data_IF_672321371537
#
_entry.id   IF_672321371537
#
_cell.length_a   1.000
_cell.length_b   1.000
_cell.length_c   1.000
_cell.angle_alpha   90.00
_cell.angle_beta   90.00
_cell.angle_gamma   90.00
#
_symmetry.space_group_name_H-M   'P 1'
#
loop_
_entity.id
_entity.type
_entity.pdbx_description
1 polymer ?
#
# COMPACT_ATOMS: atom_id res chain seq x y z
N UNK A 1 -20.49 15.53 9.36
CA UNK A 1 -19.37 15.72 10.57
C UNK A 1 -18.72 14.15 10.96
N UNK A 2 -17.56 13.98 10.73
CA UNK A 2 -16.72 12.58 10.32
C UNK A 2 -16.29 11.83 11.54
N UNK A 3 -16.67 10.50 12.23
CA UNK A 3 -16.42 10.45 13.19
C UNK A 3 -15.16 9.30 13.41
N UNK A 4 -14.09 10.15 13.10
CA UNK A 4 -12.81 9.91 13.57
C UNK A 4 -12.70 9.46 14.90
N UNK A 5 -12.68 8.50 15.32
CA UNK A 5 -12.54 7.91 16.69
C UNK A 5 -11.29 8.46 17.25
N UNK A 6 -11.13 9.26 17.45
CA UNK A 6 -9.23 9.36 18.10
C UNK A 6 -8.99 9.08 19.62
N UNK A 7 -7.66 8.28 19.86
CA UNK A 7 -7.33 7.48 21.04
C UNK A 7 -6.38 8.70 21.93
N UNK A 8 -6.48 10.00 21.37
CA UNK A 8 -6.54 10.66 22.62
C UNK A 8 -7.13 12.27 22.39
N UNK A 9 -7.08 13.13 23.47
CA UNK A 9 -7.88 14.78 22.58
C UNK A 9 -6.60 15.61 22.23
N UNK A 10 -5.04 15.11 22.26
CA UNK A 10 -4.17 15.53 21.98
C UNK A 10 -4.05 15.40 20.20
N UNK A 11 -4.77 14.54 19.64
CA UNK A 11 -4.87 14.27 18.17
C UNK A 11 -5.93 14.79 17.49
N UNK A 12 -6.71 15.51 18.63
CA UNK A 12 -8.21 15.88 18.36
C UNK A 12 -8.00 17.76 17.80
N UNK A 13 -6.92 17.95 18.58
CA UNK A 13 -6.42 19.37 19.01
C UNK A 13 -5.40 19.61 18.01
N UNK A 14 -4.43 18.53 17.84
CA UNK A 14 -3.58 18.48 16.40
C UNK A 14 -3.79 18.77 15.80
N UNK A 15 -5.07 17.82 14.94
CA UNK A 15 -5.81 17.75 13.83
C UNK A 15 -6.69 19.34 13.57
N UNK A 16 -7.41 19.78 14.77
CA UNK A 16 -8.14 20.87 14.52
C UNK A 16 -6.90 22.35 14.47
N UNK A 17 -5.94 22.35 14.98
CA UNK A 17 -5.01 23.26 14.40
C UNK A 17 -4.39 23.17 13.31
N UNK A 18 -4.11 21.99 12.72
CA UNK A 18 -3.88 21.78 11.21
C UNK A 18 -4.78 21.92 10.33
N UNK A 19 -5.78 21.62 10.42
CA UNK A 19 -7.51 22.16 9.45
C UNK A 19 -7.82 23.47 9.37
N UNK A 20 -7.31 24.17 10.65
CA UNK A 20 -7.47 25.48 10.08
C UNK A 20 -6.61 26.48 9.63
N UNK A 21 -5.01 25.61 9.96
CA UNK A 21 -4.13 26.25 8.95
C UNK A 21 -3.78 26.08 7.13
N UNK A 22 -4.78 24.58 7.15
CA UNK A 22 -5.18 24.24 5.76
C UNK A 22 -6.59 25.25 4.71
N UNK A 23 -7.10 25.34 5.52
CA UNK A 23 -8.78 25.56 5.43
C UNK A 23 -7.89 27.22 5.00
N UNK A 24 -6.90 27.90 5.73
CA UNK A 24 -7.10 29.40 5.24
C UNK A 24 -5.80 29.12 4.14
N UNK A 25 -5.17 28.74 3.53
CA UNK A 25 -4.31 28.45 2.31
C UNK A 25 -5.23 28.68 1.14
N UNK A 26 -5.39 29.36 0.51
CA UNK A 26 -6.05 29.55 -0.91
C UNK A 26 -6.00 28.40 -2.03
N UNK A 27 -4.51 27.66 -1.81
CA UNK A 27 -4.03 27.16 -3.15
C UNK A 27 -4.49 25.44 -2.25
N UNK A 28 -5.20 25.31 -0.94
CA UNK A 28 -5.62 23.98 -0.78
C UNK A 28 -6.91 23.97 -1.07
N UNK A 29 -7.31 22.65 -1.90
CA UNK A 29 -8.64 22.45 -2.66
C UNK A 29 -9.02 21.28 -1.67
N UNK A 30 -8.67 20.53 -0.87
CA UNK A 30 -9.14 19.22 -0.12
C UNK A 30 -7.93 18.98 0.70
N UNK A 31 -8.33 18.00 2.19
CA UNK A 31 -8.07 17.07 3.23
C UNK A 31 -8.73 16.19 3.08
N UNK A 32 -7.90 14.95 3.11
CA UNK A 32 -8.19 13.79 3.95
C UNK A 32 -6.97 13.27 4.80
N UNK A 33 -7.99 12.41 6.10
CA UNK A 33 -6.85 12.11 7.14
C UNK A 33 -6.78 10.91 5.91
N UNK A 34 -5.41 9.90 6.27
CA UNK A 34 -5.57 8.54 6.14
C UNK A 34 -4.97 7.96 7.35
N UNK A 35 -4.22 6.75 6.99
CA UNK A 35 -3.59 6.21 8.24
C UNK A 35 -4.22 5.68 9.15
N UNK A 36 -3.85 5.16 10.25
CA UNK A 36 -4.33 4.26 11.26
C UNK A 36 -5.43 5.15 12.29
N UNK A 37 -5.74 6.47 12.16
CA UNK A 37 -6.84 7.01 12.36
C UNK A 37 -8.00 7.00 11.93
N UNK A 38 -7.67 7.27 10.90
CA UNK A 38 -8.41 7.23 9.27
C UNK A 38 -9.30 6.06 9.65
N UNK A 39 -8.58 4.90 9.76
CA UNK A 39 -9.12 3.30 9.97
C UNK A 39 -10.09 3.30 10.77
N UNK A 40 -9.60 4.04 11.61
CA UNK A 40 -9.62 3.53 13.03
C UNK A 40 -9.27 2.75 14.19
N UNK A 41 -7.98 2.37 13.62
CA UNK A 41 -6.78 1.64 14.33
C UNK A 41 -5.91 2.25 15.41
N UNK A 42 -5.75 3.34 15.35
CA UNK A 42 -4.96 4.50 15.87
C UNK A 42 -5.06 4.21 17.13
N UNK A 43 -4.12 4.34 17.69
CA UNK A 43 -3.20 4.07 19.31
C UNK A 43 -2.93 5.66 19.35
N UNK A 44 -2.24 5.55 20.63
CA UNK A 44 -2.08 6.71 21.65
C UNK A 44 -0.83 6.92 20.73
N UNK A 45 -0.15 6.37 20.43
CA UNK A 45 1.53 6.62 20.05
C UNK A 45 1.29 7.31 18.32
N UNK A 46 0.38 7.26 17.96
CA UNK A 46 -0.12 7.22 16.38
C UNK A 46 0.42 8.50 16.12
N UNK A 47 0.99 8.74 14.77
CA UNK A 47 1.18 9.88 13.84
C UNK A 47 -0.66 10.39 13.25
N UNK A 48 -0.20 11.58 12.94
CA UNK A 48 -1.33 12.18 12.16
C UNK A 48 -0.65 12.22 10.54
N UNK A 49 -1.20 11.26 9.57
CA UNK A 49 -1.21 11.24 8.27
C UNK A 49 -2.40 11.98 7.62
N UNK A 50 -1.99 12.97 6.77
CA UNK A 50 -2.83 14.21 6.07
C UNK A 50 -2.36 14.49 5.24
N UNK A 51 -3.44 14.18 4.14
CA UNK A 51 -3.14 14.28 2.63
C UNK A 51 -3.95 15.59 2.02
N UNK A 52 -3.21 16.11 1.23
CA UNK A 52 -3.59 17.51 0.87
C UNK A 52 -3.47 17.77 -0.76
N UNK A 53 -4.71 17.80 -0.76
CA UNK A 53 -4.93 18.36 -2.50
C UNK A 53 -4.94 19.66 -2.60
N UNK A 54 -4.14 20.21 -3.51
CA UNK A 54 -3.39 21.66 -3.58
C UNK A 54 -3.68 22.12 -5.01
N UNK A 55 -4.08 23.50 -5.47
CA UNK A 55 -4.31 23.50 -7.34
C UNK A 55 -3.21 23.85 -7.63
N UNK A 56 -1.90 24.39 -7.05
CA UNK A 56 -0.35 24.34 -7.96
C UNK A 56 0.27 22.99 -7.20
N UNK A 57 1.03 22.70 -8.55
CA UNK A 57 2.55 22.05 -7.51
C UNK A 57 2.76 22.95 -6.08
N UNK A 58 3.36 21.45 -5.25
CA UNK A 58 4.08 22.18 -4.31
C UNK A 58 5.24 22.68 -4.10
N UNK A 59 5.81 23.21 -5.03
CA UNK A 59 7.21 24.20 -5.43
C UNK A 59 6.99 25.21 -4.30
N UNK A 60 6.08 25.69 -3.70
CA UNK A 60 6.53 26.81 -2.49
C UNK A 60 6.45 26.10 -1.62
N UNK A 61 6.78 25.91 -0.54
CA UNK A 61 7.27 25.61 0.99
C UNK A 61 6.09 26.68 1.66
N UNK A 62 4.89 25.63 1.71
CA UNK A 62 3.96 26.51 2.84
C UNK A 62 4.23 26.69 4.40
N UNK A 63 3.99 27.50 4.97
CA UNK A 63 4.55 27.81 6.21
C UNK A 63 4.05 26.32 7.36
N UNK A 64 2.52 26.19 6.90
CA UNK A 64 2.05 24.70 7.86
C UNK A 64 2.64 23.21 7.82
N UNK A 65 3.77 23.12 6.76
CA UNK A 65 4.51 22.18 6.57
C UNK A 65 6.13 21.56 7.57
N UNK A 66 6.66 22.68 7.65
CA UNK A 66 7.52 22.92 8.43
C UNK A 66 6.96 23.10 10.32
N UNK A 67 6.17 23.66 10.40
CA UNK A 67 5.71 24.01 11.79
C UNK A 67 6.01 22.90 12.77
N UNK A 68 6.96 23.33 13.90
CA UNK A 68 6.39 21.77 14.72
C UNK A 68 5.13 21.45 15.38
N UNK A 69 4.74 20.29 15.75
CA UNK A 69 3.76 19.94 16.45
C UNK A 69 3.89 18.99 17.43
N UNK A 70 3.45 18.95 18.38
CA UNK A 70 3.26 17.84 19.95
C UNK A 70 2.94 16.80 19.87
N UNK A 71 2.91 15.95 18.29
CA UNK A 71 3.08 14.96 18.15
C UNK A 71 3.44 14.88 16.51
N UNK A 72 3.69 13.97 15.75
CA UNK A 72 4.55 13.67 14.31
C UNK A 72 3.12 13.65 13.45
N UNK A 73 3.09 14.75 12.52
CA UNK A 73 1.72 15.27 11.47
C UNK A 73 2.64 14.86 10.31
N UNK A 74 2.31 13.70 9.47
CA UNK A 74 2.54 14.05 7.98
C UNK A 74 1.83 14.80 7.46
N UNK A 75 2.14 15.68 6.05
CA UNK A 75 1.66 16.47 5.23
C UNK A 75 1.89 16.29 3.96
N UNK A 76 1.43 15.27 3.44
CA UNK A 76 1.55 15.26 1.90
C UNK A 76 0.43 16.04 1.10
N UNK A 77 0.66 17.21 0.43
CA UNK A 77 0.40 18.13 -0.35
C UNK A 77 0.91 17.39 -2.12
N UNK A 78 -0.34 17.61 -3.40
CA UNK A 78 -0.15 17.07 -4.46
C UNK A 78 -1.32 18.00 -5.00
N UNK A 79 -1.16 18.13 -6.43
CA UNK A 79 -2.46 18.08 -7.03
C UNK A 79 -2.80 17.16 -7.09
N UNK A 80 -4.55 16.83 -7.71
CA UNK A 80 -5.05 16.25 -7.92
C UNK A 80 -4.46 14.67 -8.97
N UNK A 81 -3.88 15.46 -10.10
CA UNK A 81 -3.42 14.82 -11.03
C UNK A 81 -2.26 14.18 -10.76
N UNK A 82 -1.43 14.58 -9.52
CA UNK A 82 -0.24 13.98 -9.24
C UNK A 82 -0.89 12.75 -8.08
N UNK A 83 -2.13 13.29 -7.30
CA UNK A 83 -2.68 12.18 -6.79
C UNK A 83 -3.10 10.91 -7.46
N UNK A 84 -4.00 11.16 -8.56
CA UNK A 84 -4.62 10.01 -9.61
C UNK A 84 -2.87 9.25 -10.21
N UNK A 85 -1.90 9.69 -10.62
CA UNK A 85 -0.95 8.97 -11.00
C UNK A 85 -0.15 8.43 -10.59
N UNK A 86 -0.30 7.93 -9.10
CA UNK A 86 -0.36 7.44 -8.32
C UNK A 86 -1.26 6.11 -7.34
N UNK A 87 -2.62 5.85 -8.08
CA UNK A 87 -3.47 4.81 -7.56
C UNK A 87 -2.76 3.67 -8.41
N UNK A 88 -2.23 3.70 -9.58
CA UNK A 88 -1.76 2.69 -10.40
C UNK A 88 -0.40 2.45 -10.58
N UNK A 89 0.28 1.66 -9.52
CA UNK A 89 1.68 1.16 -10.05
C UNK A 89 1.45 0.79 -10.76
N UNK A 90 3.49 0.95 -11.40
CA UNK A 90 3.05 -0.04 -12.85
C UNK A 90 4.57 -0.82 -13.15
N UNK A 91 6.05 -0.66 -11.85
CA UNK A 91 6.49 -1.43 -11.62
C UNK A 91 7.00 -1.76 -10.43
N UNK A 92 8.04 -2.81 -10.40
CA UNK A 92 8.01 -3.14 -8.95
C UNK A 92 8.63 -2.70 -7.64
N UNK A 93 7.83 -2.77 -6.86
CA UNK A 93 8.05 -1.70 -5.62
C UNK A 93 7.44 -0.92 -5.46
N UNK A 94 6.68 -0.17 -6.52
CA UNK A 94 5.90 0.75 -6.64
C UNK A 94 4.77 0.39 -5.59
N UNK A 95 4.16 1.45 -5.03
CA UNK A 95 3.39 1.63 -4.19
C UNK A 95 2.09 2.16 -4.53
N UNK A 96 0.75 1.64 -4.30
CA UNK A 96 -0.26 2.58 -4.68
C UNK A 96 -1.25 3.46 -3.55
N UNK A 97 -1.02 4.60 -3.54
CA UNK A 97 -1.26 5.71 -2.67
C UNK A 97 -3.02 5.67 -2.82
N UNK A 98 -3.46 5.02 -3.62
CA UNK A 98 -5.18 4.61 -3.81
C UNK A 98 -6.05 4.15 -2.60
N UNK A 99 -4.86 2.99 -1.80
CA UNK A 99 -5.54 2.85 -0.36
C UNK A 99 -5.90 3.67 0.73
N UNK A 100 -4.99 4.67 0.64
CA UNK A 100 -5.24 5.75 1.39
C UNK A 100 -6.50 6.51 1.49
N UNK A 101 -6.83 6.77 0.08
CA UNK A 101 -8.05 7.13 -0.87
C UNK A 101 -9.37 6.72 -0.11
N UNK A 102 -8.88 4.68 -0.17
CA UNK A 102 -10.11 3.79 0.16
C UNK A 102 -10.27 4.35 1.40
N UNK A 103 -9.54 4.18 2.67
CA UNK A 103 -9.69 4.20 3.34
C UNK A 103 -9.53 5.16 4.26
N UNK A 104 -9.45 6.67 3.76
CA UNK A 104 -9.48 7.98 4.30
C UNK A 104 -10.29 8.58 4.64
N UNK A 105 -10.84 9.39 5.59
CA UNK A 105 -11.51 10.30 6.13
C UNK A 105 -11.88 11.59 5.50
N UNK A 106 -12.69 12.24 4.36
CA UNK A 106 -12.61 13.39 4.42
C UNK A 106 -12.75 14.38 5.41
N UNK A 107 -11.87 15.75 5.35
CA UNK A 107 -11.84 16.47 6.42
C UNK A 107 -12.32 18.24 5.99
N UNK A 108 -12.13 18.05 4.74
CA UNK A 108 -12.36 19.50 3.92
C UNK A 108 -12.89 19.02 2.37
N UNK A 109 -13.32 19.19 1.83
CA UNK A 109 -13.91 18.82 0.54
C UNK A 109 -14.94 20.10 -0.37
N UNK A 110 -14.83 21.34 -0.10
CA UNK A 110 -15.31 22.35 -0.52
C UNK A 110 -15.74 22.39 -2.13
N UNK A 111 -14.87 22.10 -2.74
CA UNK A 111 -15.22 21.93 -4.73
C UNK A 111 -15.54 20.54 -4.81
N UNK A 112 -15.60 19.32 -4.20
CA UNK A 112 -15.64 17.65 -4.48
C UNK A 112 -14.48 17.14 -4.90
N UNK A 113 -12.99 17.38 -5.05
CA UNK A 113 -11.78 17.62 -5.35
C UNK A 113 -11.40 15.93 -4.85
N UNK A 114 -12.00 16.20 -3.55
CA UNK A 114 -11.28 14.65 -2.33
C UNK A 114 -12.23 13.35 -2.65
N UNK A 115 -13.47 13.89 -3.22
CA UNK A 115 -14.29 12.74 -3.47
C UNK A 115 -14.49 12.25 -4.75
N UNK A 116 -14.08 13.20 -5.74
CA UNK A 116 -13.36 12.48 -7.19
C UNK A 116 -12.32 11.88 -6.91
N UNK A 117 -11.36 12.37 -6.20
CA UNK A 117 -9.96 11.13 -6.02
C UNK A 117 -10.40 9.58 -5.32
N UNK A 118 -11.70 9.67 -4.44
CA UNK A 118 -12.10 8.94 -3.93
C UNK A 118 -12.47 7.74 -5.00
N UNK A 119 -13.41 8.32 -5.63
CA UNK A 119 -14.36 7.53 -6.79
C UNK A 119 -13.11 7.03 -7.48
N UNK A 120 -11.67 7.75 -8.12
CA UNK A 120 -10.85 7.40 -8.93
C UNK A 120 -9.86 6.53 -8.33
N UNK A 121 -9.69 6.54 -6.93
CA UNK A 121 -9.21 5.21 -6.86
C UNK A 121 -10.22 4.01 -6.51
N UNK A 122 -11.34 4.28 -6.42
CA UNK A 122 -11.91 3.13 -6.29
C UNK A 122 -12.08 2.12 -7.60
N UNK A 123 -12.48 2.88 -8.96
CA UNK A 123 -12.76 2.74 -10.06
C UNK A 123 -11.44 1.97 -10.89
N UNK A 124 -9.89 2.61 -10.29
CA UNK A 124 -8.32 2.26 -10.81
C UNK A 124 -8.47 1.21 -10.05
N UNK A 125 -8.95 0.87 -8.80
CA UNK A 125 -8.75 -0.57 -8.01
C UNK A 125 -9.63 -1.27 -8.25
N UNK A 126 -10.79 -1.34 -8.69
CA UNK A 126 -11.73 -2.33 -9.56
C UNK A 126 -11.68 -2.71 -10.79
N UNK A 127 -10.73 -1.82 -11.45
CA UNK A 127 -10.05 -2.37 -12.81
C UNK A 127 -8.89 -2.32 -13.12
N UNK A 128 -7.92 -2.20 -11.94
CA UNK A 128 -6.65 -2.61 -12.09
C UNK A 128 -5.95 -4.02 -12.74
N UNK A 129 -5.26 -4.17 -13.32
CA UNK A 129 -4.82 -5.40 -14.25
C UNK A 129 -2.97 -5.25 -14.03
N UNK A 130 -2.36 -6.46 -12.76
CA UNK A 130 -0.98 -6.14 -12.63
C UNK A 130 0.03 -6.09 -13.88
N UNK A 131 0.97 -5.44 -14.21
CA UNK A 131 1.40 -5.14 -15.37
C UNK A 131 2.35 -6.82 -15.51
N UNK A 132 2.19 -7.52 -16.65
CA UNK A 132 3.30 -8.29 -16.92
C UNK A 132 4.33 -8.59 -16.51
N UNK A 133 5.71 -7.12 -16.32
CA UNK A 133 6.78 -7.41 -16.30
C UNK A 133 7.00 -7.28 -14.49
N UNK A 134 5.77 -6.79 -14.09
CA UNK A 134 5.66 -7.08 -12.45
C UNK A 134 5.44 -8.44 -11.90
N UNK A 135 4.44 -9.18 -12.54
CA UNK A 135 4.08 -10.64 -12.43
C UNK A 135 5.44 -11.48 -13.03
N UNK A 136 6.13 -11.42 -13.88
CA UNK A 136 7.20 -11.88 -14.73
C UNK A 136 8.35 -12.08 -13.25
N UNK A 137 8.93 -10.88 -12.94
CA UNK A 137 9.87 -10.77 -11.73
C UNK A 137 9.74 -11.07 -10.68
N UNK A 138 7.77 -11.41 -9.90
CA UNK A 138 7.99 -12.27 -8.74
C UNK A 138 8.02 -13.84 -8.83
N UNK A 139 7.80 -14.21 -10.44
CA UNK A 139 7.83 -15.31 -10.54
C UNK A 139 9.61 -15.92 -10.67
N UNK A 140 10.00 -14.78 -11.49
CA UNK A 140 11.32 -15.04 -11.04
C UNK A 140 12.22 -15.15 -9.72
N UNK A 141 11.67 -14.24 -9.11
CA UNK A 141 12.45 -14.03 -7.74
C UNK A 141 11.79 -15.52 -6.97
N UNK A 142 10.58 -16.39 -7.03
CA UNK A 142 10.39 -17.37 -5.76
C UNK A 142 11.51 -18.26 -6.82
N UNK A 143 11.84 -18.65 -7.98
CA UNK A 143 12.31 -19.81 -8.40
C UNK A 143 13.80 -19.55 -8.35
N UNK A 144 14.59 -18.31 -7.52
CA UNK A 144 15.56 -18.41 -6.91
C UNK A 144 15.15 -18.40 -5.82
N UNK A 145 14.28 -18.32 -5.05
CA UNK A 145 14.48 -17.91 -3.07
C UNK A 145 13.83 -19.24 -2.78
N UNK A 146 12.87 -19.94 -3.38
CA UNK A 146 12.09 -21.17 -2.94
C UNK A 146 13.48 -22.17 -2.59
N UNK A 147 14.02 -22.50 -3.31
CA UNK A 147 15.08 -23.50 -2.59
C UNK A 147 16.39 -22.99 -1.55
N UNK A 148 16.77 -21.51 -1.43
CA UNK A 148 17.47 -21.19 -0.14
C UNK A 148 16.12 -21.15 0.93
N UNK A 149 15.22 -21.08 0.65
CA UNK A 149 13.72 -20.90 2.07
C UNK A 149 13.84 -22.60 2.69
N UNK A 150 13.69 -23.79 1.58
CA UNK A 150 14.12 -25.09 1.56
C UNK A 150 15.31 -25.33 2.63
N UNK A 151 15.92 -25.04 2.17
CA UNK A 151 17.37 -25.03 2.74
C UNK A 151 17.91 -24.38 4.30
N UNK A 152 17.04 -23.44 4.31
CA UNK A 152 17.09 -23.02 5.28
C UNK A 152 16.18 -23.89 7.03
N UNK A 153 15.00 -24.58 6.48
CA UNK A 153 14.30 -25.01 6.78
C UNK A 153 14.69 -26.34 7.05
N UNK A 154 15.71 -27.08 6.34
CA UNK A 154 16.28 -28.21 6.71
C UNK A 154 17.20 -28.02 7.44
N UNK A 155 18.29 -27.02 7.53
CA UNK A 155 19.03 -26.73 8.75
C UNK A 155 18.33 -26.03 9.80
N UNK A 156 17.69 -26.04 9.92
CA UNK A 156 16.45 -25.31 11.10
C UNK A 156 17.14 -24.23 12.15
N UNK A 157 18.33 -23.71 11.71
CA UNK A 157 19.06 -22.17 12.21
C UNK A 157 17.80 -21.91 12.66
N UNK A 158 18.16 -21.15 13.88
CA UNK A 158 16.32 -20.45 14.55
C UNK A 158 16.88 -19.10 13.61
N UNK A 159 17.84 -18.69 13.83
CA UNK A 159 18.12 -17.13 13.28
C UNK A 159 18.12 -16.64 11.54
N UNK A 160 18.32 -17.84 10.56
CA UNK A 160 18.20 -17.92 9.24
C UNK A 160 16.97 -18.10 8.93
N UNK A 161 16.14 -19.01 10.03
CA UNK A 161 14.72 -19.05 9.89
C UNK A 161 14.03 -17.87 10.13
N UNK A 162 14.15 -17.21 11.31
CA UNK A 162 13.84 -15.91 11.47
C UNK A 162 14.05 -15.16 10.71
N UNK A 163 14.83 -14.78 10.16
CA UNK A 163 14.99 -13.55 9.11
C UNK A 163 14.45 -13.90 7.94
N UNK A 164 14.76 -15.50 7.30
CA UNK A 164 13.84 -15.81 6.24
C UNK A 164 13.10 -15.82 6.35
N UNK A 165 12.06 -16.47 6.72
CA UNK A 165 10.39 -15.91 7.00
C UNK A 165 9.92 -14.25 7.55
N UNK A 166 10.62 -13.64 8.13
CA UNK A 166 10.58 -12.34 8.21
C UNK A 166 10.43 -11.53 6.71
N UNK A 167 11.79 -11.59 6.42
CA UNK A 167 11.67 -10.62 4.76
C UNK A 167 10.89 -11.51 3.77
N UNK A 168 10.74 -12.66 4.07
CA UNK A 168 9.61 -13.20 2.85
C UNK A 168 8.64 -12.87 2.62
N UNK A 169 7.75 -12.54 3.82
CA UNK A 169 6.78 -12.27 4.31
C UNK A 169 6.14 -10.83 3.47
N UNK A 170 7.15 -9.95 3.21
CA UNK A 170 6.78 -8.64 2.58
C UNK A 170 6.63 -8.99 0.74
N UNK A 171 7.39 -10.26 0.44
CA UNK A 171 7.53 -10.60 -0.40
C UNK A 171 6.32 -11.65 -1.15
N UNK A 172 6.34 -12.12 -0.02
CA UNK A 172 4.94 -12.69 -0.41
C UNK A 172 2.91 -12.14 -0.58
N UNK A 173 3.10 -11.11 0.65
CA UNK A 173 2.41 -10.45 0.46
C UNK A 173 1.61 -9.43 -1.15
N UNK A 174 3.31 -9.07 -1.52
CA UNK A 174 3.45 -7.94 -3.33
C UNK A 174 2.88 -9.11 -4.10
N UNK A 175 3.26 -10.54 -4.16
CA UNK A 175 3.20 -11.66 -4.90
C UNK A 175 1.94 -11.93 -4.51
N UNK A 176 1.29 -11.76 -3.87
CA UNK A 176 -0.06 -12.00 -4.01
C UNK A 176 -1.09 -11.11 -4.41
N UNK A 177 -0.87 -9.90 -4.16
CA UNK A 177 -1.74 -9.01 -4.74
C UNK A 177 -1.11 -9.17 -6.29
N UNK A 178 0.25 -9.03 -6.51
CA UNK A 178 0.20 -9.26 -8.07
C UNK A 178 -0.56 -10.25 -8.76
N UNK A 179 -0.69 -11.43 -8.13
CA UNK A 179 -1.50 -12.46 -8.43
C UNK A 179 -3.01 -12.35 -8.70
N UNK A 180 -3.73 -11.55 -7.86
CA UNK A 180 -5.03 -11.12 -7.78
C UNK A 180 -5.42 -9.67 -8.67
N UNK A 181 -4.09 -9.30 -9.53
CA UNK A 181 -4.65 -8.14 -10.43
C UNK A 181 -5.26 -7.14 -9.23
N UNK A 182 -4.55 -6.86 -8.21
CA UNK A 182 -4.55 -5.41 -7.19
C UNK A 182 -3.61 -4.42 -7.40
N UNK A 183 -3.96 -3.13 -6.98
CA UNK A 183 -2.31 -2.29 -7.10
C UNK A 183 -1.30 -2.88 -6.06
N UNK A 184 0.10 -2.57 -6.12
CA UNK A 184 0.69 -3.18 -4.74
C UNK A 184 0.50 -2.10 -3.68
N UNK A 185 0.25 -2.64 -2.55
CA UNK A 185 -0.29 -2.13 -1.37
C UNK A 185 1.14 -0.81 -0.54
N UNK A 186 0.68 -0.06 0.32
CA UNK A 186 1.73 0.21 0.91
C UNK A 186 1.76 -0.80 2.01
N UNK A 187 3.03 -1.39 2.56
CA UNK A 187 3.73 -2.24 3.54
C UNK A 187 3.25 -2.30 4.60
N UNK A 188 2.37 -1.14 5.46
CA UNK A 188 1.88 -0.72 6.41
C UNK A 188 0.95 -1.80 7.09
N UNK A 189 1.35 -2.69 8.42
CA UNK A 189 0.20 -3.72 8.52
C UNK A 189 -1.40 -3.69 8.59
N UNK A 190 -1.91 -1.99 8.62
CA UNK A 190 -2.90 -1.39 8.95
C UNK A 190 -3.62 -1.61 7.50
N UNK A 191 -3.26 -1.12 6.05
CA UNK A 191 -3.37 -1.18 4.94
C UNK A 191 -3.52 -2.57 4.29
N UNK A 192 -2.76 -3.17 4.90
CA UNK A 192 -2.65 -4.92 4.48
C UNK A 192 -3.85 -5.80 5.01
N UNK A 193 -3.74 -5.50 6.15
CA UNK A 193 -5.12 -6.27 7.37
C UNK A 193 -6.37 -6.10 6.47
N UNK A 194 -6.40 -4.54 6.42
CA UNK A 194 -7.98 -4.38 5.98
C UNK A 194 -8.06 -4.90 4.67
N UNK A 195 -7.20 -4.90 3.54
CA UNK A 195 -7.69 -5.23 2.02
C UNK A 195 -7.42 -6.49 2.07
N UNK A 196 -6.68 -7.65 3.13
CA UNK A 196 -6.61 -9.14 2.99
C UNK A 196 -7.74 -9.76 2.40
N UNK A 197 -8.75 -9.32 2.52
CA UNK A 197 -10.28 -9.94 1.87
C UNK A 197 -10.59 -9.79 1.21
N UNK A 198 -9.40 -8.68 0.10
CA UNK A 198 -9.36 -8.43 -1.49
C UNK A 198 -8.78 -9.64 -2.12
N UNK A 199 -7.96 -10.29 -1.81
CA UNK A 199 -7.25 -11.30 -2.03
C UNK A 199 -8.31 -12.66 -2.73
N UNK A 200 -8.23 -12.80 -3.90
CA UNK A 200 -9.62 -14.60 -3.92
C UNK A 200 -8.44 -15.33 -4.42
N UNK A 201 -7.50 -15.50 -5.18
CA UNK A 201 -6.72 -16.39 -5.64
C UNK A 201 -5.16 -16.38 -5.39
N UNK A 202 -4.74 -17.62 -4.68
CA UNK A 202 -5.47 -19.27 -4.55
C UNK A 202 -6.29 -18.99 -3.84
N UNK A 203 -7.35 -20.23 -3.89
CA UNK A 203 -8.53 -19.97 -2.70
C UNK A 203 -7.71 -20.03 -1.38
N UNK A 204 -8.14 -19.84 -0.39
CA UNK A 204 -7.86 -19.55 1.13
C UNK A 204 -6.31 -19.01 1.23
N UNK A 205 -6.08 -17.86 0.68
CA UNK A 205 -5.02 -17.43 0.28
C UNK A 205 -5.05 -16.61 1.17
N UNK A 206 -6.04 -15.76 1.35
CA UNK A 206 -6.30 -15.01 2.58
C UNK A 206 -5.97 -15.67 3.88
N UNK A 207 -6.68 -16.83 4.42
CA UNK A 207 -6.23 -17.11 5.84
C UNK A 207 -5.59 -17.89 5.49
N UNK A 208 -4.60 -18.44 4.68
CA UNK A 208 -3.16 -18.75 4.79
C UNK A 208 -2.08 -17.66 5.12
N UNK A 209 -2.53 -16.64 4.35
CA UNK A 209 -1.30 -15.19 5.09
C UNK A 209 -1.65 -14.60 6.58
N UNK A 210 -3.23 -14.67 6.41
CA UNK A 210 -3.01 -15.00 8.57
C UNK A 210 -2.88 -15.93 9.14
N UNK A 211 -2.16 -16.85 8.90
CA UNK A 211 -1.69 -17.58 9.36
C UNK A 211 -0.61 -17.67 9.30
N UNK A 212 0.24 -17.28 8.55
CA UNK A 212 1.68 -16.86 8.12
C UNK A 212 1.96 -15.68 9.45
N UNK A 213 1.20 -14.69 9.35
CA UNK A 213 1.39 -13.51 10.13
C UNK A 213 1.05 -14.30 11.69
N UNK A 214 0.52 -14.81 11.98
CA UNK A 214 0.79 -14.74 13.76
C UNK A 214 1.62 -16.22 14.21
N UNK A 215 1.82 -16.74 12.73
CA UNK A 215 3.06 -18.11 13.23
C UNK A 215 4.56 -17.85 13.68
N UNK A 216 4.90 -18.34 14.50
CA UNK A 216 6.23 -18.33 14.54
C UNK A 216 6.93 -18.78 13.40
N UNK A 217 8.40 -18.06 13.63
CA UNK A 217 9.03 -18.48 12.38
C UNK A 217 9.10 -19.87 11.32
N UNK A 218 9.13 -20.72 12.57
CA UNK A 218 9.32 -21.98 11.57
C UNK A 218 8.15 -22.67 11.12
N UNK A 219 7.16 -22.07 11.30
CA UNK A 219 5.65 -22.48 11.11
C UNK A 219 5.35 -21.27 10.05
N UNK A 220 5.66 -20.69 9.75
CA UNK A 220 5.71 -19.42 8.95
C UNK A 220 6.43 -19.25 7.72
N UNK A 221 7.17 -19.94 7.69
CA UNK A 221 8.40 -20.53 6.61
C UNK A 221 7.52 -21.65 6.07
N UNK A 222 7.29 -22.36 6.95
CA UNK A 222 6.67 -23.89 6.09
C UNK A 222 5.08 -23.57 5.10
N UNK A 223 4.26 -22.51 5.98
CA UNK A 223 3.11 -21.78 5.62
C UNK A 223 3.95 -21.14 4.26
N UNK A 224 4.38 -20.31 4.07
CA UNK A 224 4.89 -19.20 3.02
C UNK A 224 5.19 -20.39 1.67
N UNK A 225 5.89 -21.54 2.39
CA UNK A 225 6.29 -22.74 0.78
C UNK A 225 5.12 -22.68 0.41
N UNK A 226 4.08 -23.24 1.42
CA UNK A 226 2.93 -23.73 0.85
C UNK A 226 2.16 -22.71 -0.19
N UNK A 227 1.76 -21.30 0.46
CA UNK A 227 1.41 -20.39 -0.60
C UNK A 227 1.74 -20.27 -1.59
N UNK A 228 2.92 -20.06 -1.90
CA UNK A 228 4.02 -19.60 -2.67
C UNK A 228 4.13 -20.89 -3.99
N UNK A 229 3.62 -22.10 -3.70
CA UNK A 229 3.68 -23.23 -4.48
C UNK A 229 2.56 -23.08 -5.27
N UNK A 230 0.65 -22.54 -4.41
CA UNK A 230 -0.37 -22.70 -5.05
C UNK A 230 -0.31 -20.75 -5.48
N UNK A 231 0.54 -20.14 -5.68
CA UNK A 231 0.22 -18.84 -6.18
C UNK A 231 1.15 -18.57 -7.45
N UNK A 232 2.44 -19.18 -7.46
CA UNK A 232 3.55 -19.28 -8.91
C UNK A 232 2.56 -19.42 -10.43
N UNK A 233 1.83 -20.71 -10.48
CA UNK A 233 1.29 -20.82 -11.33
C UNK A 233 0.17 -19.59 -11.91
N UNK A 234 -0.43 -18.42 -10.96
CA UNK A 234 -0.97 -17.54 -11.62
C UNK A 234 -0.28 -16.28 -12.06
N UNK A 235 0.88 -16.09 -11.77
CA UNK A 235 1.89 -15.54 -11.90
C UNK A 235 2.13 -15.48 -13.54
N UNK A 236 2.01 -16.86 -13.80
CA UNK A 236 2.50 -17.55 -15.58
C UNK A 236 0.90 -17.48 -16.29
N UNK A 237 0.05 -17.66 -15.66
CA UNK A 237 -1.28 -17.74 -16.30
C UNK A 237 -1.76 -16.29 -16.03
N UNK A 238 -1.81 -15.53 -17.57
CA UNK A 238 -3.08 -14.73 -18.18
C UNK A 238 -1.94 -14.09 -19.32
N UNK A 239 -2.01 -14.42 -20.21
CA UNK A 239 -2.02 -13.92 -21.48
C UNK A 239 -1.72 -12.70 -21.80
N UNK A 240 -0.81 -11.93 -21.74
CA UNK A 240 -0.15 -10.53 -22.53
C UNK A 240 -0.04 -10.60 -24.08
N UNK A 241 -0.92 -10.38 -24.48
CA UNK A 241 -0.46 -10.36 -26.38
C UNK A 241 0.44 -9.86 -26.47
N UNK A 242 0.94 -10.24 -27.39
CA UNK A 242 2.54 -10.04 -28.11
C UNK A 242 2.58 -8.82 -28.51
N UNK A 243 3.66 -8.06 -28.04
CA UNK A 243 3.93 -6.34 -28.18
C UNK A 243 3.58 -6.03 -30.00
N UNK A 244 3.22 -4.75 -29.95
CA UNK A 244 2.84 -4.49 -31.39
C UNK A 244 4.09 -4.95 -32.23
N UNK A 245 4.44 -5.26 -33.56
CA UNK A 245 5.60 -5.51 -34.21
C UNK A 245 6.33 -4.06 -33.99
N UNK A 246 7.31 -3.72 -33.37
CA UNK A 246 8.25 -2.50 -33.70
C UNK A 246 8.98 -1.96 -32.11
N UNK A 247 8.83 -3.19 -31.03
CA UNK A 247 9.29 -2.57 -29.84
C UNK A 247 10.91 -3.04 -29.73
N UNK A 248 11.50 -2.52 -30.09
CA UNK A 248 13.07 -2.48 -30.13
C UNK A 248 13.71 -3.01 -28.92
N UNK A 249 13.77 -4.49 -28.10
CA UNK A 249 14.73 -4.25 -27.14
C UNK A 249 16.07 -3.34 -26.77
N UNK A 250 15.97 -2.53 -25.63
CA UNK A 250 17.10 -1.73 -25.20
C UNK A 250 17.45 -2.82 -24.00
N UNK A 251 18.96 -3.51 -24.59
CA UNK A 251 19.70 -4.38 -23.81
C UNK A 251 20.07 -3.07 -22.03
N UNK A 252 19.97 -4.17 -20.77
CA UNK A 252 20.50 -3.41 -19.40
C UNK A 252 21.79 -4.36 -20.24
N UNK A 253 22.98 -3.34 -19.72
CA UNK A 253 24.37 -3.24 -19.18
C UNK A 253 24.41 -3.06 -17.63
#
# INVERSE_FOLDING_TARGET
>A
MTTAAFPTSLHRTVLEVVLTELRADPDVRGVLLSGSLARGTGRPDSDLDVLVVTALDPVRRAPWRSRRRPLPVDLVPRTAEQWRSRFAPHRVGDESWGYAFLDGVPLHDPDGAVAELIADAAAIHAGYRTPAPVKAHYAELWTHVVPKMQAVRQRGDPVETGWAAAVMTSELLRTLWAANDLPNPSLDLGTCQRHLDDLKAPAGATDLMRAVLRAAPRDALRLQLELVADVLPLLAARDAAPPPPGAKGGAYR
#
